data_IF_213388205918
#
_entry.id   IF_213388205918
#
_cell.length_a   1.000
_cell.length_b   1.000
_cell.length_c   1.000
_cell.angle_alpha   90.00
_cell.angle_beta   90.00
_cell.angle_gamma   90.00
#
_symmetry.space_group_name_H-M   'P 1'
#
loop_
_entity.id
_entity.type
_entity.pdbx_description
1 polymer ?
#
# COMPACT_ATOMS: atom_id res chain seq x y z
N UNK A 1 45.41 -2.98 50.15
CA UNK A 1 45.86 -3.49 48.83
C UNK A 1 44.83 -3.01 47.91
N UNK A 2 44.22 -1.88 47.15
CA UNK A 2 43.13 -2.28 46.43
C UNK A 2 41.83 -2.57 46.78
N UNK A 3 40.86 -1.93 47.13
CA UNK A 3 39.32 -1.97 47.00
C UNK A 3 38.91 -1.84 44.99
N UNK A 4 37.65 -2.24 44.69
CA UNK A 4 37.33 -2.38 43.76
C UNK A 4 35.67 -2.13 43.80
N UNK A 5 34.77 -0.30 43.69
CA UNK A 5 33.88 -0.01 43.56
C UNK A 5 33.19 -0.12 42.54
N UNK A 6 32.80 -0.44 41.50
CA UNK A 6 31.90 -0.34 40.54
C UNK A 6 30.28 -0.49 40.82
N UNK A 7 29.73 0.78 41.26
CA UNK A 7 28.20 1.32 41.24
C UNK A 7 28.05 1.61 39.72
N UNK A 8 26.71 1.11 38.81
CA UNK A 8 26.44 2.17 37.72
C UNK A 8 24.99 1.81 37.70
N UNK A 9 23.52 1.42 38.63
CA UNK A 9 22.34 2.53 37.80
C UNK A 9 22.39 1.98 36.54
N UNK A 10 21.13 0.99 36.44
CA UNK A 10 20.44 0.92 34.62
C UNK A 10 19.02 0.99 35.14
N UNK A 11 18.48 2.10 33.92
CA UNK A 11 17.46 3.41 34.60
C UNK A 11 16.11 2.80 33.61
N UNK A 12 15.40 3.20 34.51
CA UNK A 12 13.97 2.39 33.88
C UNK A 12 13.33 4.24 33.20
N UNK A 13 13.51 3.80 31.86
CA UNK A 13 12.60 4.93 30.49
C UNK A 13 12.28 4.09 29.81
N UNK A 14 10.16 4.00 30.68
CA UNK A 14 9.14 4.47 29.81
C UNK A 14 9.42 5.21 28.58
N UNK A 15 9.77 5.00 27.67
CA UNK A 15 9.59 6.20 26.26
C UNK A 15 8.47 6.22 25.77
N UNK A 16 7.55 6.51 26.29
CA UNK A 16 5.99 6.90 25.88
C UNK A 16 6.26 7.81 24.45
N UNK A 17 6.74 7.88 23.24
CA UNK A 17 6.42 8.54 22.35
C UNK A 17 4.82 9.25 21.91
N UNK A 18 4.35 10.05 22.22
CA UNK A 18 3.17 11.06 21.94
C UNK A 18 3.44 12.17 22.06
N UNK A 19 4.19 12.68 21.01
CA UNK A 19 4.25 13.69 20.44
C UNK A 19 3.91 13.96 19.03
N UNK A 20 3.07 14.31 18.26
CA UNK A 20 2.27 14.66 17.47
C UNK A 20 3.07 15.93 16.68
N UNK A 21 4.48 16.42 16.37
CA UNK A 21 4.72 17.41 15.35
C UNK A 21 5.82 16.09 14.12
N UNK A 22 5.40 17.23 12.85
CA UNK A 22 5.92 15.92 11.69
C UNK A 22 7.08 16.22 11.06
N UNK A 23 7.74 14.99 11.66
CA UNK A 23 8.87 14.27 11.43
C UNK A 23 8.30 13.36 10.10
N UNK A 24 8.85 13.62 8.91
CA UNK A 24 8.88 12.90 7.78
C UNK A 24 9.75 11.73 7.89
N UNK A 25 9.06 10.68 8.46
CA UNK A 25 10.04 9.30 8.84
C UNK A 25 10.82 9.23 7.31
N UNK A 26 11.77 8.86 7.45
CA UNK A 26 12.49 8.77 5.97
C UNK A 26 12.18 7.15 5.82
N UNK A 27 11.88 6.91 4.98
CA UNK A 27 11.39 5.70 4.02
C UNK A 27 12.63 4.71 4.46
N UNK A 28 12.66 3.81 5.04
CA UNK A 28 14.10 3.18 5.04
C UNK A 28 13.93 2.01 3.93
N UNK A 29 15.24 1.96 3.59
CA UNK A 29 15.18 0.74 2.35
C UNK A 29 14.78 -0.71 2.66
N UNK A 30 13.98 -1.44 2.33
CA UNK A 30 13.75 -2.93 2.54
C UNK A 30 14.82 -3.73 2.55
N UNK A 31 15.09 -4.35 3.58
CA UNK A 31 15.87 -5.65 4.14
C UNK A 31 14.72 -7.42 3.63
N UNK A 32 15.70 -8.12 3.52
CA UNK A 32 15.21 -9.58 3.50
C UNK A 32 14.05 -9.64 4.59
N UNK A 33 15.14 -9.41 5.76
CA UNK A 33 14.23 -9.90 6.91
C UNK A 33 12.92 -8.94 7.36
N UNK A 34 12.91 -7.70 6.81
CA UNK A 34 11.79 -6.60 6.95
C UNK A 34 10.42 -7.37 6.00
N UNK A 35 10.75 -7.87 4.65
CA UNK A 35 10.21 -8.63 3.83
C UNK A 35 9.56 -9.69 4.21
N UNK A 36 10.29 -10.27 5.05
CA UNK A 36 9.73 -11.60 6.15
C UNK A 36 8.94 -11.77 6.60
N UNK A 37 9.19 -10.50 7.71
CA UNK A 37 8.39 -9.81 8.55
C UNK A 37 7.09 -9.39 8.31
N UNK A 38 7.12 -8.70 7.25
CA UNK A 38 5.72 -7.98 6.05
C UNK A 38 4.74 -9.09 5.73
N UNK A 39 5.53 -9.76 5.04
CA UNK A 39 4.60 -10.88 4.74
C UNK A 39 3.95 -12.06 5.37
N UNK A 40 4.92 -12.36 6.55
CA UNK A 40 4.54 -13.40 7.03
C UNK A 40 3.22 -13.31 7.92
N UNK A 41 2.34 -11.63 7.76
CA UNK A 41 1.14 -11.38 8.56
C UNK A 41 0.16 -10.95 7.42
N UNK A 42 0.71 -11.10 6.26
CA UNK A 42 -0.47 -11.52 5.38
C UNK A 42 -1.14 -12.75 4.75
N UNK A 43 -2.32 -12.46 4.68
CA UNK A 43 -2.85 -13.75 4.19
C UNK A 43 -1.79 -13.75 2.47
N UNK A 44 -1.90 -15.55 2.26
CA UNK A 44 -1.15 -15.78 1.12
C UNK A 44 -1.67 -15.50 -0.20
N UNK A 45 -2.97 -15.34 -0.04
CA UNK A 45 -3.77 -15.11 -1.46
C UNK A 45 -3.39 -13.63 -1.88
N UNK A 46 -2.90 -13.76 -3.47
CA UNK A 46 -2.60 -12.58 -3.91
C UNK A 46 -4.08 -11.56 -4.30
N UNK A 47 -5.11 -11.89 -4.13
CA UNK A 47 -6.73 -11.14 -4.18
C UNK A 47 -6.70 -10.59 -2.34
N UNK A 48 -6.11 -11.16 -1.47
CA UNK A 48 -6.14 -10.72 -0.39
C UNK A 48 -6.61 -9.49 -0.08
N UNK A 49 -5.97 -8.49 -0.42
CA UNK A 49 -6.35 -7.12 -0.50
C UNK A 49 -5.12 -6.84 0.49
N UNK A 50 -4.42 -7.59 0.76
CA UNK A 50 -3.00 -7.60 2.12
C UNK A 50 -2.23 -6.19 1.05
N UNK A 51 -1.60 -5.62 1.68
CA UNK A 51 -0.61 -4.76 1.55
C UNK A 51 0.55 -4.17 2.06
N UNK A 52 1.95 -4.15 2.27
CA UNK A 52 2.44 -3.29 3.56
C UNK A 52 2.74 -1.84 2.22
N UNK A 53 2.65 -0.81 2.87
CA UNK A 53 3.41 0.54 2.34
C UNK A 53 4.40 1.01 3.69
N UNK A 54 5.70 1.24 2.83
CA UNK A 54 6.08 2.74 3.76
C UNK A 54 6.69 1.68 5.22
N UNK A 55 6.03 0.10 5.02
CA UNK A 55 6.56 -0.80 6.68
C UNK A 55 5.39 -0.78 7.28
N UNK A 56 3.90 0.06 6.77
CA UNK A 56 2.73 -0.15 7.71
C UNK A 56 1.90 -1.19 6.98
N UNK A 57 1.17 -2.43 7.30
CA UNK A 57 0.16 -3.22 6.91
C UNK A 57 -1.18 -2.42 6.59
N UNK A 58 -1.63 -2.74 5.37
CA UNK A 58 -3.06 -2.13 4.89
C UNK A 58 -3.82 -3.68 4.60
N UNK A 59 -5.03 -3.96 4.69
CA UNK A 59 -6.27 -4.92 4.30
C UNK A 59 -7.22 -4.07 3.32
N UNK A 60 -6.69 -4.14 2.07
CA UNK A 60 -8.13 -3.34 1.28
C UNK A 60 -9.59 -4.46 1.29
N UNK A 61 -10.92 -3.95 2.16
CA UNK A 61 -10.71 -2.10 1.76
C UNK A 61 -10.80 -1.90 3.22
N UNK A 62 -9.66 -0.23 3.51
CA UNK A 62 -9.48 -0.03 4.66
C UNK A 62 -10.40 1.82 4.73
N UNK A 63 -10.08 2.12 5.83
CA UNK A 63 -10.97 3.33 5.93
C UNK A 63 -9.55 4.33 5.04
N UNK A 64 -10.28 5.67 4.83
CA UNK A 64 -9.13 6.33 4.09
C UNK A 64 -9.00 7.08 5.32
N UNK A 65 -8.96 7.31 6.26
CA UNK A 65 -8.60 7.89 7.78
C UNK A 65 -7.19 6.81 7.88
N UNK A 66 -7.41 6.18 7.75
CA UNK A 66 -6.01 4.87 8.21
C UNK A 66 -4.73 5.71 7.39
N UNK A 67 -4.93 5.65 6.07
CA UNK A 67 -3.75 6.45 5.28
C UNK A 67 -3.60 7.69 5.71
N UNK A 68 -4.04 8.33 6.01
CA UNK A 68 -4.09 9.49 6.42
C UNK A 68 -3.26 9.72 7.97
N UNK A 69 -3.76 8.88 8.98
CA UNK A 69 -2.92 8.73 9.98
C UNK A 69 -1.83 8.26 10.44
N UNK A 70 -1.21 7.38 8.84
CA UNK A 70 -0.16 6.90 8.96
C UNK A 70 0.69 8.18 7.76
N UNK A 71 0.24 9.38 7.58
CA UNK A 71 1.08 10.49 7.06
C UNK A 71 0.73 10.49 5.72
N UNK A 72 -0.12 9.84 5.14
CA UNK A 72 -0.19 9.90 3.36
C UNK A 72 -1.12 11.29 3.75
N UNK A 73 -1.18 12.10 2.55
CA UNK A 73 -1.91 13.62 1.93
C UNK A 73 -2.68 13.34 0.64
N UNK A 74 -3.73 14.27 0.94
CA UNK A 74 -4.74 13.90 -0.25
C UNK A 74 -4.21 15.29 -0.97
N UNK A 75 -3.82 15.04 -2.11
CA UNK A 75 -3.47 16.44 -3.21
C UNK A 75 -4.37 16.68 -3.68
N UNK A 76 -4.88 17.87 -3.08
CA UNK A 76 -5.89 19.07 -3.82
C UNK A 76 -7.11 18.16 -4.21
N UNK A 77 -7.97 17.45 -3.40
CA UNK A 77 -8.61 16.50 -3.33
C UNK A 77 -10.28 17.39 -3.53
N UNK A 78 -11.15 17.75 -4.59
CA UNK A 78 -12.24 18.50 -4.59
C UNK A 78 -13.69 18.39 -3.46
N UNK A 79 -13.23 17.11 -2.88
CA UNK A 79 -14.60 16.36 -2.06
C UNK A 79 -13.87 16.10 -0.93
N UNK A 80 -12.90 16.75 -0.50
CA UNK A 80 -12.37 16.15 0.51
C UNK A 80 -12.89 17.05 1.61
N UNK A 81 -13.41 16.78 2.83
CA UNK A 81 -14.22 17.40 3.64
C UNK A 81 -15.73 17.36 3.37
N UNK A 82 -15.98 16.84 2.42
CA UNK A 82 -17.72 16.86 1.63
C UNK A 82 -17.94 15.63 2.20
N UNK A 83 -19.13 15.51 2.40
CA UNK A 83 -20.12 14.12 2.60
C UNK A 83 -20.26 14.02 1.14
N UNK A 84 -19.82 12.04 1.79
CA UNK A 84 -19.83 11.44 0.04
C UNK A 84 -20.88 10.56 0.35
N UNK A 85 -21.95 10.93 -1.20
CA UNK A 85 -22.97 9.83 -0.98
C UNK A 85 -23.49 8.31 -1.16
N UNK A 86 -23.68 7.92 -1.08
CA UNK A 86 -23.85 6.86 -1.33
C UNK A 86 -24.02 5.99 -2.80
N UNK A 87 -23.48 5.10 -3.38
CA UNK A 87 -22.83 4.62 -4.65
C UNK A 87 -21.82 5.52 -5.14
N UNK A 88 -20.89 6.75 -3.85
CA UNK A 88 -20.04 7.34 -4.52
C UNK A 88 -18.75 6.18 -5.06
N UNK A 89 -18.11 6.64 -6.12
CA UNK A 89 -17.03 5.82 -6.52
C UNK A 89 -15.66 7.14 -7.66
N UNK A 90 -14.57 7.21 -6.99
CA UNK A 90 -13.92 7.83 -8.01
C UNK A 90 -12.88 7.13 -7.59
N UNK A 91 -11.97 7.33 -8.85
CA UNK A 91 -10.30 6.43 -9.16
C UNK A 91 -9.72 7.83 -9.12
N UNK A 92 -8.16 7.15 -9.25
CA UNK A 92 -7.20 8.19 -10.06
C UNK A 92 -6.75 9.59 -8.64
N UNK A 93 -7.09 8.94 -7.53
CA UNK A 93 -6.87 10.44 -6.55
C UNK A 93 -5.47 10.22 -6.03
N UNK A 94 -4.96 10.97 -6.16
CA UNK A 94 -3.51 11.71 -5.78
C UNK A 94 -3.24 11.07 -4.32
N UNK A 95 -2.05 10.79 -3.59
CA UNK A 95 -1.79 10.81 -2.34
C UNK A 95 -0.42 10.89 -2.24
N UNK A 96 0.30 11.33 -1.09
CA UNK A 96 2.02 11.47 -0.67
C UNK A 96 2.30 11.48 0.82
N UNK A 97 3.42 11.95 0.62
CA UNK A 97 3.98 12.49 2.12
C UNK A 97 3.52 13.80 2.55
N UNK A 98 2.89 15.03 1.50
CA UNK A 98 2.61 16.13 2.01
C UNK A 98 4.31 17.02 1.03
N UNK A 99 5.13 16.04 0.08
CA UNK A 99 5.45 16.84 -0.83
C UNK A 99 5.27 17.14 -2.09
N UNK A 100 3.94 16.41 -2.34
CA UNK A 100 3.38 17.23 -4.12
C UNK A 100 4.37 16.60 -5.19
N UNK A 101 5.59 15.65 -4.69
CA UNK A 101 6.48 14.86 -5.15
C UNK A 101 6.00 13.69 -5.88
N UNK A 102 6.27 13.57 -6.99
CA UNK A 102 5.93 12.11 -7.90
C UNK A 102 6.81 10.79 -6.72
N UNK A 103 7.98 11.15 -6.22
CA UNK A 103 8.94 10.05 -5.65
C UNK A 103 8.13 9.39 -5.07
N UNK A 104 7.00 10.42 -4.18
CA UNK A 104 6.41 9.95 -3.08
C UNK A 104 4.83 9.39 -3.52
N UNK A 105 4.23 9.74 -4.79
CA UNK A 105 2.91 9.49 -4.92
C UNK A 105 2.56 8.22 -4.96
N UNK A 106 1.53 7.50 -4.33
CA UNK A 106 0.46 7.09 -5.14
C UNK A 106 -0.55 7.83 -4.76
N UNK A 107 -1.62 6.15 -5.69
CA UNK A 107 -2.86 6.89 -6.19
C UNK A 107 -3.95 5.93 -5.55
N UNK A 108 -5.20 6.60 -5.17
CA UNK A 108 -6.21 5.30 -4.67
C UNK A 108 -7.27 5.67 -5.16
N UNK A 109 -8.32 4.50 -5.14
CA UNK A 109 -9.34 4.35 -5.11
C UNK A 109 -10.11 4.58 -3.64
N UNK A 110 -11.52 5.67 -4.08
CA UNK A 110 -12.41 5.77 -2.77
C UNK A 110 -13.79 5.47 -3.20
N UNK A 111 -14.62 4.76 -2.76
CA UNK A 111 -15.75 4.91 -2.90
C UNK A 111 -16.42 4.44 -1.09
N UNK A 112 -18.06 5.00 -1.26
CA UNK A 112 -19.18 5.06 -0.75
C UNK A 112 -20.20 3.81 -1.06
N UNK A 113 -21.00 2.73 -0.62
CA UNK A 113 -21.63 1.40 -0.73
C UNK A 113 -22.15 1.63 0.28
N UNK A 114 -22.33 2.51 1.67
CA UNK A 114 -22.61 2.03 2.90
C UNK A 114 -24.71 1.72 2.77
N UNK A 115 -24.99 2.56 1.53
CA UNK A 115 -26.46 2.75 1.65
C UNK A 115 -26.88 4.00 1.59
N UNK A 116 -26.16 4.49 2.22
CA UNK A 116 -26.39 6.08 3.32
C UNK A 116 -24.96 7.59 2.61
N UNK A 117 -25.13 8.21 2.77
CA UNK A 117 -24.39 9.55 2.76
C UNK A 117 -23.53 9.56 4.08
N UNK A 118 -22.17 9.18 3.59
CA UNK A 118 -21.26 9.44 5.32
C UNK A 118 -20.00 10.44 4.98
N UNK A 119 -19.39 10.63 5.68
CA UNK A 119 -18.48 11.80 5.63
C UNK A 119 -16.68 11.29 4.90
N UNK A 120 -16.10 11.95 4.36
CA UNK A 120 -15.02 11.63 3.89
C UNK A 120 -14.25 10.41 3.89
N UNK A 121 -13.86 11.22 5.94
CA UNK A 121 -13.12 10.34 6.39
C UNK A 121 -13.34 9.00 6.83
N UNK A 122 -14.28 8.38 6.70
CA UNK A 122 -15.12 7.16 7.13
C UNK A 122 -15.19 6.64 5.78
N UNK A 123 -14.80 7.06 4.57
CA UNK A 123 -15.06 6.41 3.41
C UNK A 123 -13.62 5.49 3.50
N UNK A 124 -14.49 4.29 2.60
CA UNK A 124 -13.37 3.32 2.20
C UNK A 124 -12.62 3.91 1.11
N UNK A 125 -11.47 3.61 1.41
CA UNK A 125 -10.12 2.78 -0.20
C UNK A 125 -10.40 1.45 -0.10
N UNK A 126 -11.09 1.19 -2.06
CA UNK A 126 -11.19 0.28 -2.14
C UNK A 126 -9.95 -0.11 -3.29
N UNK A 127 -8.70 0.80 -3.63
CA UNK A 127 -7.44 0.54 -4.54
C UNK A 127 -6.69 1.46 -3.55
N UNK A 128 -5.38 0.51 -4.31
CA UNK A 128 -4.17 1.25 -4.15
C UNK A 128 -3.34 1.25 -5.49
N UNK A 129 -2.77 1.81 -6.26
CA UNK A 129 -1.90 1.89 -7.13
C UNK A 129 -0.72 2.54 -7.09
N UNK A 130 0.75 1.80 -6.95
CA UNK A 130 2.22 2.77 -6.90
C UNK A 130 2.30 2.71 -8.30
N UNK A 131 2.56 3.21 -9.05
CA UNK A 131 3.37 3.99 -10.00
C UNK A 131 4.69 4.75 -9.60
N UNK A 132 5.89 3.21 -10.11
CA UNK A 132 7.45 3.94 -10.15
C UNK A 132 7.41 5.17 -10.59
N UNK A 133 7.23 6.26 -10.95
CA UNK A 133 7.44 7.05 -11.68
C UNK A 133 8.91 7.46 -12.29
N UNK A 134 9.81 6.93 -11.61
CA UNK A 134 11.50 7.38 -11.72
C UNK A 134 12.39 6.45 -10.38
N UNK A 135 13.53 6.38 -10.76
CA UNK A 135 14.57 5.63 -10.07
C UNK A 135 14.53 6.55 -8.52
N UNK A 136 13.97 8.18 -8.32
CA UNK A 136 14.05 8.42 -7.20
C UNK A 136 12.67 7.58 -6.36
N UNK A 137 11.79 6.80 -7.00
CA UNK A 137 10.87 7.14 -6.05
C UNK A 137 11.18 6.04 -4.72
N UNK A 138 10.51 6.81 -3.80
CA UNK A 138 11.10 6.12 -2.37
C UNK A 138 10.19 5.52 -1.74
N UNK A 139 8.90 5.00 -2.12
CA UNK A 139 7.83 4.21 -1.24
C UNK A 139 8.05 2.73 -1.74
N UNK A 140 8.41 2.22 -0.44
CA UNK A 140 8.55 0.54 0.06
C UNK A 140 7.21 0.12 -0.14
N UNK A 141 7.22 -1.15 -0.82
CA UNK A 141 5.96 -2.10 -1.33
C UNK A 141 6.29 -3.31 -0.73
N UNK A 142 5.32 -3.96 0.15
CA UNK A 142 5.23 -5.34 0.06
C UNK A 142 4.39 -6.19 -0.17
N UNK A 143 3.44 -7.13 -0.58
CA UNK A 143 2.65 -7.59 -0.98
C UNK A 143 2.60 -8.93 -0.40
N UNK A 144 2.09 -10.13 -0.10
CA UNK A 144 1.58 -11.47 -0.05
C UNK A 144 3.30 -12.39 -0.69
N UNK A 145 3.61 -13.45 0.24
CA UNK A 145 4.41 -14.09 -0.05
C UNK A 145 6.00 -13.06 -0.83
N UNK A 146 6.07 -11.84 -0.32
CA UNK A 146 7.38 -11.23 -0.04
C UNK A 146 7.54 -10.57 -1.60
N UNK A 147 6.24 -10.75 -2.41
CA UNK A 147 6.37 -9.81 -3.94
C UNK A 147 6.82 -7.63 -3.43
N UNK A 148 7.94 -7.35 -4.40
CA UNK A 148 8.11 -5.94 -4.35
C UNK A 148 8.78 -5.61 -5.63
N UNK A 149 8.76 -4.01 -5.38
CA UNK A 149 8.95 -3.34 -6.74
C UNK A 149 10.36 -4.12 -7.56
N UNK A 150 10.99 -4.75 -6.70
CA UNK A 150 12.29 -5.63 -7.11
C UNK A 150 12.22 -6.68 -8.01
N UNK A 151 10.58 -7.20 -7.51
CA UNK A 151 10.19 -8.66 -7.86
C UNK A 151 10.31 -8.39 -9.84
N UNK A 152 10.24 -9.58 -10.22
CA UNK A 152 10.82 -10.09 -11.83
C UNK A 152 9.27 -11.05 -11.87
N UNK A 153 9.29 -11.05 -13.35
CA UNK A 153 8.13 -12.06 -14.09
C UNK A 153 8.19 -13.16 -13.47
N UNK A 154 9.28 -13.97 -13.42
CA UNK A 154 9.80 -14.94 -12.72
C UNK A 154 9.13 -15.62 -10.80
N UNK A 155 9.80 -13.80 -10.30
CA UNK A 155 9.31 -14.54 -9.08
C UNK A 155 8.02 -14.26 -8.91
N UNK A 156 6.69 -13.44 -9.73
CA UNK A 156 5.60 -13.45 -9.71
C UNK A 156 4.70 -14.74 -9.52
N UNK A 157 5.22 -15.62 -10.95
CA UNK A 157 4.73 -16.95 -11.25
C UNK A 157 5.20 -17.72 -9.98
N UNK A 158 6.57 -17.69 -9.40
CA UNK A 158 6.98 -18.48 -8.20
C UNK A 158 6.22 -18.08 -6.96
N UNK A 159 5.62 -17.04 -6.72
CA UNK A 159 4.97 -16.79 -5.86
C UNK A 159 3.26 -16.71 -5.71
N UNK A 160 2.96 -16.76 -6.69
CA UNK A 160 1.03 -16.53 -7.05
C UNK A 160 0.62 -17.61 -8.29
N UNK A 161 1.65 -18.46 -9.05
CA UNK A 161 1.27 -19.25 -9.87
C UNK A 161 0.70 -18.81 -11.38
N UNK A 162 -0.20 -19.04 -11.91
CA UNK A 162 -0.33 -18.32 -13.21
C UNK A 162 -1.38 -17.37 -12.76
N UNK A 163 -1.27 -16.36 -13.47
CA UNK A 163 -2.73 -15.26 -13.69
C UNK A 163 -3.24 -15.60 -14.54
N UNK A 164 -4.53 -14.75 -14.05
CA UNK A 164 -5.94 -14.82 -14.93
C UNK A 164 -5.30 -14.34 -16.29
N UNK A 165 -4.38 -13.42 -16.45
CA UNK A 165 -4.48 -12.83 -17.98
C UNK A 165 -2.77 -12.29 -17.56
N UNK A 166 -1.89 -12.98 -18.63
CA UNK A 166 -0.53 -12.99 -19.12
C UNK A 166 -0.48 -12.37 -20.14
N UNK A 167 -0.20 -10.97 -20.44
CA UNK A 167 0.47 -10.32 -21.70
C UNK A 167 1.62 -9.85 -21.04
N UNK A 168 2.18 -10.51 -20.45
CA UNK A 168 4.08 -9.79 -20.38
C UNK A 168 4.71 -9.84 -21.57
N UNK A 169 4.42 -10.64 -22.40
CA UNK A 169 5.66 -10.07 -24.27
C UNK A 169 5.09 -9.12 -24.51
N UNK A 170 3.61 -9.04 -24.92
CA UNK A 170 3.13 -7.81 -25.64
C UNK A 170 2.94 -6.29 -24.74
N UNK A 171 2.97 -6.65 -23.28
CA UNK A 171 2.48 -5.46 -22.75
C UNK A 171 3.41 -4.91 -21.78
N UNK A 172 3.88 -6.28 -21.04
CA UNK A 172 4.49 -6.19 -19.69
C UNK A 172 3.55 -6.47 -18.86
N UNK A 173 2.55 -6.84 -18.85
CA UNK A 173 1.44 -6.92 -17.52
C UNK A 173 0.95 -8.39 -17.45
N UNK A 174 1.00 -8.41 -15.99
CA UNK A 174 0.25 -9.77 -15.45
C UNK A 174 -0.71 -9.26 -14.44
N UNK A 175 -2.26 -10.00 -14.47
CA UNK A 175 -3.01 -9.36 -13.90
C UNK A 175 -3.93 -11.20 -13.33
N UNK A 176 -4.01 -10.91 -11.90
CA UNK A 176 -4.98 -11.89 -11.02
C UNK A 176 -6.02 -11.12 -10.81
N UNK A 177 -7.50 -11.72 -11.15
CA UNK A 177 -8.95 -11.43 -11.14
C UNK A 177 -9.68 -12.08 -10.59
N UNK A 178 -10.36 -11.81 -9.28
CA UNK A 178 -11.76 -12.78 -8.60
C UNK A 178 -12.51 -12.67 -10.26
N UNK A 179 -13.26 -13.97 -9.89
CA UNK A 179 -14.65 -13.74 -10.77
C UNK A 179 -15.61 -12.88 -10.30
N UNK A 180 -16.55 -12.38 -11.20
CA UNK A 180 -17.81 -11.27 -11.18
C UNK A 180 -17.20 -10.01 -11.51
N UNK A 181 -17.60 -9.15 -11.61
CA UNK A 181 -18.02 -7.47 -11.97
C UNK A 181 -16.54 -6.89 -11.28
N UNK A 182 -15.90 -7.11 -12.55
CA UNK A 182 -14.16 -6.03 -12.05
C UNK A 182 -14.33 -4.85 -12.30
N UNK A 183 -15.09 -4.18 -13.18
CA UNK A 183 -15.07 -2.72 -13.46
C UNK A 183 -15.24 -1.63 -11.84
N UNK A 184 -16.02 -1.68 -11.33
CA UNK A 184 -16.70 -0.85 -9.67
C UNK A 184 -16.28 -1.61 -8.41
N UNK A 185 -16.65 -2.84 -8.84
CA UNK A 185 -16.17 -3.87 -7.84
C UNK A 185 -14.84 -5.12 -7.98
N UNK A 186 -15.11 -6.11 -6.79
CA UNK A 186 -14.40 -6.97 -6.79
C UNK A 186 -12.72 -6.85 -6.41
N UNK A 187 -12.39 -7.75 -6.75
CA UNK A 187 -10.49 -8.23 -6.44
C UNK A 187 -9.46 -8.20 -7.89
N UNK A 188 -8.77 -7.36 -7.66
CA UNK A 188 -7.98 -7.62 -8.86
C UNK A 188 -6.46 -7.11 -7.82
N UNK A 189 -5.33 -7.66 -8.72
CA UNK A 189 -3.55 -7.46 -8.41
C UNK A 189 -3.45 -7.61 -9.74
N UNK A 190 -2.57 -6.16 -10.42
CA UNK A 190 -1.85 -5.87 -11.42
C UNK A 190 -0.74 -5.20 -11.39
N UNK A 191 0.15 -6.24 -12.19
CA UNK A 191 1.80 -5.84 -12.06
C UNK A 191 2.06 -5.13 -14.09
N UNK A 192 2.29 -4.16 -13.87
CA UNK A 192 2.97 -3.79 -14.60
C UNK A 192 4.63 -3.55 -15.14
N UNK A 193 5.77 -4.49 -15.86
CA UNK A 193 7.28 -4.65 -15.42
C UNK A 193 7.14 -2.95 -16.54
N UNK A 194 8.63 -3.03 -16.23
CA UNK A 194 9.82 -2.23 -16.94
C UNK A 194 10.44 -3.44 -17.94
N UNK A 195 10.57 -3.10 -18.91
CA UNK A 195 10.87 -4.61 -20.10
C UNK A 195 12.22 -4.38 -20.28
N UNK A 196 12.97 -3.28 -19.90
CA UNK A 196 14.55 -3.33 -19.86
C UNK A 196 15.31 -3.42 -18.85
N UNK A 197 14.27 -3.17 -17.38
CA UNK A 197 15.24 -3.39 -16.31
C UNK A 197 14.55 -4.90 -15.55
N UNK A 198 13.16 -5.20 -16.39
CA UNK A 198 12.58 -6.51 -16.22
C UNK A 198 12.44 -6.82 -14.32
N UNK A 199 12.10 -5.57 -13.98
CA UNK A 199 11.46 -5.84 -12.48
C UNK A 199 9.38 -4.67 -12.77
N UNK A 200 8.81 -4.66 -12.02
CA UNK A 200 7.95 -4.07 -11.52
C UNK A 200 8.51 -2.31 -11.56
N UNK A 201 7.44 -1.68 -12.31
CA UNK A 201 7.61 -0.10 -12.22
C UNK A 201 5.47 -0.10 -12.12
N UNK A 202 4.95 -0.72 -11.60
CA UNK A 202 3.40 -0.29 -11.29
C UNK A 202 2.92 -1.45 -10.55
N UNK A 203 2.43 -1.30 -9.56
CA UNK A 203 1.42 -2.42 -8.74
C UNK A 203 0.20 -1.25 -8.70
N UNK A 204 -1.31 -2.51 -9.31
CA UNK A 204 -2.93 -2.23 -8.71
C UNK A 204 -3.32 -3.00 -8.08
N UNK A 205 -3.17 -2.63 -6.75
CA UNK A 205 -4.30 -3.97 -6.07
C UNK A 205 -5.70 -3.40 -5.63
N UNK A 206 -6.66 -3.84 -5.83
CA UNK A 206 -8.12 -3.51 -5.70
C UNK A 206 -8.91 -4.11 -4.95
N UNK A 207 -9.34 -4.44 -4.15
CA UNK A 207 -10.11 -5.29 -3.02
C UNK A 207 -11.83 -4.39 -2.84
N UNK A 208 -12.91 -4.00 -3.70
CA UNK A 208 -13.73 -3.51 -3.26
C UNK A 208 -15.05 -4.60 -3.49
N UNK A 209 -15.62 -4.82 -2.08
CA UNK A 209 -17.08 -5.72 -2.26
C UNK A 209 -17.90 -5.34 -2.97
N UNK A 210 -18.63 -5.94 -3.60
CA UNK A 210 -19.90 -6.10 -4.47
C UNK A 210 -20.62 -5.95 -3.64
N UNK A 211 -22.04 -4.96 -4.07
CA UNK A 211 -23.12 -4.88 -3.48
C UNK A 211 -23.84 -5.90 -3.47
N UNK A 212 -24.45 -6.62 -2.62
CA UNK A 212 -25.24 -7.79 -2.37
C UNK A 212 -26.49 -7.35 -2.18
#
# INVERSE_FOLDING_TARGET
MKKLIILCLNFCLCVSILTGCGISKEVKKLTDEDIKTFSSQMNADPLSGDITLNGIKYTLPVKAKSLEDNGWKYNDYADKGKPLKDNYYIDSILMDDGSKSEESRITVTIYNTSGSEMKFEDAMIGGIKIDKANDSYKNTVVLPKGVTLASTYEDIIKAYGAPTFDSMKQTGLVTYISHGNIANYGQKLEFQFDKDKNVIKSIYLKSIPENK
#
